data_IF_619201381466
#
_entry.id   IF_619201381466
#
_cell.length_a   1.000
_cell.length_b   1.000
_cell.length_c   1.000
_cell.angle_alpha   90.00
_cell.angle_beta   90.00
_cell.angle_gamma   90.00
#
_symmetry.space_group_name_H-M   'P 1'
#
loop_
_entity.id
_entity.type
_entity.pdbx_description
1 polymer ?
#
# COMPACT_ATOMS: atom_id res chain seq x y z
N UNK A 1 1.91 7.61 23.37
CA UNK A 1 0.47 7.46 22.72
C UNK A 1 0.59 7.02 21.13
N UNK A 2 0.45 5.64 21.24
CA UNK A 2 0.54 5.32 19.80
C UNK A 2 -0.19 4.05 19.67
N UNK A 3 -1.03 3.76 20.02
CA UNK A 3 -1.91 1.79 20.25
C UNK A 3 -3.03 1.89 19.23
N UNK A 4 -3.78 3.01 19.05
CA UNK A 4 -5.14 3.09 18.53
C UNK A 4 -5.23 3.55 16.80
N UNK A 5 -4.39 4.29 16.27
CA UNK A 5 -3.96 4.18 15.30
C UNK A 5 -3.53 2.51 14.31
N UNK A 6 -2.89 2.32 15.04
CA UNK A 6 -2.59 0.80 13.99
C UNK A 6 -3.65 -0.56 14.07
N UNK A 7 -4.63 -0.47 14.98
CA UNK A 7 -5.30 -1.51 14.95
C UNK A 7 -6.71 -1.28 13.74
N UNK A 8 -6.84 0.14 13.65
CA UNK A 8 -7.86 0.73 12.70
C UNK A 8 -7.53 0.28 11.37
N UNK A 9 -6.02 0.96 11.15
CA UNK A 9 -5.62 0.75 10.05
C UNK A 9 -5.36 -0.26 9.39
N UNK A 10 -5.27 -1.70 10.48
CA UNK A 10 -5.29 -3.06 9.69
C UNK A 10 -6.13 -3.59 9.67
N UNK A 11 -7.97 -2.82 10.01
CA UNK A 11 -8.79 -3.70 9.79
C UNK A 11 -9.76 -2.93 7.98
N UNK A 12 -9.60 -1.82 7.54
CA UNK A 12 -9.63 -1.03 6.92
C UNK A 12 -8.94 -2.13 5.75
N UNK A 13 -7.41 -2.07 5.37
CA UNK A 13 -6.77 -3.14 5.19
C UNK A 13 -7.08 -3.87 4.45
N UNK A 14 -7.57 -5.22 5.71
CA UNK A 14 -8.14 -6.31 5.49
C UNK A 14 -9.40 -6.55 4.81
N UNK A 15 -10.20 -5.15 5.14
CA UNK A 15 -10.89 -5.42 3.81
C UNK A 15 -11.08 -4.87 2.53
N UNK A 16 -10.43 -4.02 2.37
CA UNK A 16 -9.77 -3.74 0.53
C UNK A 16 -9.24 -4.90 0.46
N UNK A 17 -7.81 -5.82 0.57
CA UNK A 17 -7.50 -6.76 0.53
C UNK A 17 -8.63 -7.83 0.45
N UNK A 18 -9.49 -8.61 1.03
CA UNK A 18 -10.95 -9.50 0.83
C UNK A 18 -11.80 -8.85 -0.45
N UNK A 19 -11.86 -7.49 -0.83
CA UNK A 19 -12.95 -6.70 -1.78
C UNK A 19 -12.43 -7.10 -3.35
N UNK A 20 -10.21 -6.34 -3.58
CA UNK A 20 -10.26 -6.42 -4.87
C UNK A 20 -9.51 -8.08 -4.94
N UNK A 21 -9.44 -9.24 -4.30
CA UNK A 21 -8.96 -10.55 -4.73
C UNK A 21 -9.44 -10.81 -5.91
N UNK A 22 -10.79 -10.99 -6.29
CA UNK A 22 -11.28 -11.73 -7.74
C UNK A 22 -11.18 -10.72 -8.65
N UNK A 23 -10.61 -9.10 -8.56
CA UNK A 23 -10.15 -8.63 -9.88
C UNK A 23 -8.86 -8.02 -9.79
N UNK A 24 -7.95 -9.32 -9.94
CA UNK A 24 -6.66 -8.93 -9.97
C UNK A 24 -6.21 -8.08 -9.41
N UNK A 25 -6.37 -7.37 -8.37
CA UNK A 25 -5.22 -6.32 -8.14
C UNK A 25 -4.35 -5.99 -6.74
N UNK A 26 -3.98 -5.37 -6.94
CA UNK A 26 -2.55 -5.20 -5.60
C UNK A 26 -2.52 -4.28 -4.95
N UNK A 27 -2.85 -3.66 -3.65
CA UNK A 27 -2.75 -2.50 -2.98
C UNK A 27 -1.44 -2.16 -2.79
N UNK A 28 -1.12 -1.30 -2.80
CA UNK A 28 0.05 -0.43 -2.90
C UNK A 28 -0.32 0.83 -1.43
N UNK A 29 0.80 0.76 -0.74
CA UNK A 29 0.31 1.98 0.38
C UNK A 29 1.64 2.79 0.73
N UNK A 30 1.79 4.01 0.88
CA UNK A 30 2.21 4.43 1.44
C UNK A 30 2.40 5.46 2.72
N UNK A 31 3.35 4.88 3.86
CA UNK A 31 2.96 4.81 4.90
C UNK A 31 3.26 6.06 5.65
N UNK A 32 2.10 6.74 6.41
CA UNK A 32 1.98 8.46 6.92
C UNK A 32 1.10 7.90 8.21
N UNK A 33 0.90 9.15 8.96
CA UNK A 33 0.04 9.60 9.67
C UNK A 33 -1.10 9.54 9.26
N UNK A 34 -1.50 9.49 8.15
CA UNK A 34 -2.56 9.47 7.15
C UNK A 34 -2.29 8.69 5.79
N UNK A 35 -2.31 7.33 5.97
CA UNK A 35 -1.87 6.32 4.26
C UNK A 35 -2.40 6.89 3.32
N UNK A 36 -1.55 6.55 2.34
CA UNK A 36 -2.58 6.95 0.78
C UNK A 36 -2.23 5.61 0.42
N UNK A 37 -3.65 4.88 -0.40
CA UNK A 37 -3.83 4.00 -0.41
C UNK A 37 -4.15 4.09 -1.91
N UNK A 38 -3.41 2.99 -3.05
CA UNK A 38 -3.19 2.64 -4.02
C UNK A 38 -3.53 1.29 -5.07
N UNK A 39 -4.39 1.29 -5.63
CA UNK A 39 -5.19 -0.25 -6.00
C UNK A 39 -4.20 -0.01 -7.85
N UNK A 40 -3.89 -0.68 -8.06
CA UNK A 40 -2.99 -1.28 -9.45
C UNK A 40 -3.64 -2.64 -9.95
N UNK A 41 -3.20 -2.88 -10.83
CA UNK A 41 -3.44 -4.33 -11.48
C UNK A 41 -2.29 -4.85 -11.23
N UNK A 42 -2.05 -6.45 -11.03
CA UNK A 42 -1.73 -7.12 -10.33
C UNK A 42 -0.47 -7.63 -11.41
N UNK A 43 0.47 -7.10 -11.20
CA UNK A 43 1.69 -7.16 -12.88
C UNK A 43 2.72 -7.08 -11.90
N UNK A 44 3.54 -8.03 -11.42
CA UNK A 44 5.06 -8.01 -10.63
C UNK A 44 5.59 -6.84 -11.35
N UNK A 45 5.69 -6.74 -12.66
CA UNK A 45 6.94 -5.98 -13.38
C UNK A 45 6.77 -4.31 -12.83
N UNK A 46 5.43 -4.49 -13.38
CA UNK A 46 4.63 -3.30 -13.20
C UNK A 46 4.68 -2.48 -11.73
N UNK A 47 4.24 -3.55 -10.53
CA UNK A 47 4.47 -2.99 -9.74
C UNK A 47 5.69 -2.79 -9.03
N UNK A 48 6.78 -3.77 -9.26
CA UNK A 48 8.42 -3.44 -8.76
C UNK A 48 8.75 -2.18 -9.51
N UNK A 49 8.10 -1.79 -10.56
CA UNK A 49 8.59 -0.69 -11.25
C UNK A 49 8.40 0.88 -10.60
N UNK A 50 6.59 0.50 -10.19
CA UNK A 50 6.41 1.85 -9.54
C UNK A 50 6.83 1.87 -8.35
N UNK A 51 7.24 1.17 -7.00
CA UNK A 51 7.78 0.68 -6.25
C UNK A 51 9.33 1.49 -6.21
N UNK A 52 9.98 0.72 -7.07
CA UNK A 52 11.61 1.42 -7.30
C UNK A 52 11.52 2.67 -7.33
N UNK A 53 10.78 3.35 -8.79
CA UNK A 53 10.84 4.33 -9.37
C UNK A 53 10.25 5.80 -8.08
N UNK A 54 9.06 5.09 -7.69
CA UNK A 54 8.54 5.92 -6.28
C UNK A 54 9.30 6.46 -5.03
N UNK A 55 9.92 4.88 -4.56
CA UNK A 55 11.33 5.58 -3.43
C UNK A 55 12.45 5.92 -4.13
N UNK A 56 12.96 5.32 -4.62
CA UNK A 56 14.09 6.08 -5.85
C UNK A 56 13.68 8.12 -5.51
N UNK A 57 12.69 8.31 -5.58
CA UNK A 57 11.85 10.09 -5.90
C UNK A 57 11.93 10.84 -3.95
N UNK A 58 10.86 9.77 -3.56
CA UNK A 58 10.26 9.94 -2.24
C UNK A 58 10.71 9.26 -1.80
N UNK A 59 11.78 8.32 -1.21
CA UNK A 59 11.60 6.99 -0.16
C UNK A 59 12.11 7.10 1.02
N UNK A 60 12.83 8.41 1.30
CA UNK A 60 13.44 8.65 2.41
C UNK A 60 12.78 9.75 3.28
N UNK A 61 11.23 10.37 2.73
CA UNK A 61 10.38 11.01 3.21
C UNK A 61 8.95 9.95 4.10
N UNK A 62 8.56 9.14 2.26
CA UNK A 62 7.10 8.22 2.05
C UNK A 62 7.51 7.44 1.24
N UNK A 63 8.20 6.40 2.24
CA UNK A 63 8.11 5.09 1.50
C UNK A 63 6.86 4.53 0.80
N UNK A 64 6.83 4.03 -0.38
CA UNK A 64 5.92 3.34 -0.97
C UNK A 64 6.00 1.55 -0.97
N UNK A 65 5.12 0.61 -0.40
CA UNK A 65 5.26 -0.82 -0.30
C UNK A 65 3.92 -1.25 -1.25
N UNK A 66 4.40 -2.78 -1.10
CA UNK A 66 3.53 -3.66 -1.47
C UNK A 66 2.66 -4.13 -0.46
N UNK A 67 1.45 -4.26 -0.13
CA UNK A 67 1.10 -5.24 0.99
C UNK A 67 0.37 -6.39 0.33
N UNK A 68 1.34 -7.67 0.81
CA UNK A 68 0.96 -8.81 1.13
C UNK A 68 -0.55 -9.52 2.03
#
# INVERSE_FOLDING_TARGET
>A
MATTWCCTSNANLSHIKIFIEPYELSLLVIERENPYWLLVPHNDELIDRIIVTYNHTFGDEEPIQLIE
#
